data_IF_895347156783
#
_entry.id   IF_895347156783
#
_cell.length_a   1.000
_cell.length_b   1.000
_cell.length_c   1.000
_cell.angle_alpha   90.00
_cell.angle_beta   90.00
_cell.angle_gamma   90.00
#
_symmetry.space_group_name_H-M   'P 1'
#
loop_
_entity.id
_entity.type
_entity.pdbx_description
1 polymer ?
#
# COMPACT_ATOMS: atom_id res chain seq x y z
N UNK A 1 -14.86 -13.55 13.82
CA UNK A 1 -15.58 -12.27 13.55
C UNK A 1 -16.96 -13.21 12.97
N UNK A 2 -18.22 -12.87 12.74
CA UNK A 2 -18.76 -13.14 11.88
C UNK A 2 -18.91 -13.18 10.85
N UNK A 3 -19.51 -14.21 9.58
CA UNK A 3 -19.11 -13.96 7.98
C UNK A 3 -20.26 -13.92 7.82
N UNK A 4 -20.62 -12.70 6.70
CA UNK A 4 -21.89 -12.35 6.14
C UNK A 4 -21.50 -12.86 4.46
N UNK A 5 -22.94 -13.17 4.20
CA UNK A 5 -22.86 -13.71 2.65
C UNK A 5 -23.72 -12.78 2.17
N UNK A 6 -22.68 -12.37 0.69
CA UNK A 6 -23.52 -11.34 -0.28
C UNK A 6 -23.14 -11.65 -1.41
N UNK A 7 -24.00 -11.56 -2.72
CA UNK A 7 -24.01 -12.38 -4.05
C UNK A 7 -23.53 -10.70 -4.48
N UNK A 8 -22.58 -10.51 -5.32
CA UNK A 8 -22.22 -10.05 -6.23
C UNK A 8 -21.63 -10.01 -7.76
N UNK A 9 -22.05 -9.09 -8.61
CA UNK A 9 -22.07 -9.13 -10.27
C UNK A 9 -20.38 -8.70 -10.30
N UNK A 10 -19.67 -9.75 -10.50
CA UNK A 10 -18.17 -9.53 -11.08
C UNK A 10 -18.27 -10.24 -12.59
N UNK A 11 -17.41 -9.47 -13.26
CA UNK A 11 -17.23 -10.36 -14.75
C UNK A 11 -16.45 -11.60 -14.56
N UNK A 12 -16.85 -12.32 -15.38
CA UNK A 12 -16.42 -13.97 -15.45
C UNK A 12 -15.23 -14.79 -15.81
N UNK A 13 -14.68 -14.03 -16.22
CA UNK A 13 -12.88 -14.14 -17.02
C UNK A 13 -12.36 -13.80 -15.57
N UNK A 14 -12.49 -12.75 -14.92
CA UNK A 14 -11.99 -12.48 -13.13
C UNK A 14 -12.45 -13.60 -12.24
N UNK A 15 -13.41 -13.94 -12.67
CA UNK A 15 -14.05 -15.13 -11.36
C UNK A 15 -13.52 -16.38 -11.85
N UNK A 16 -13.20 -16.88 -13.17
CA UNK A 16 -12.31 -17.65 -13.27
C UNK A 16 -10.71 -17.47 -13.47
N UNK A 17 -10.13 -16.75 -12.94
CA UNK A 17 -9.04 -16.76 -12.45
C UNK A 17 -8.90 -16.56 -11.33
N UNK A 18 -9.43 -15.65 -10.40
CA UNK A 18 -9.31 -16.12 -9.03
C UNK A 18 -9.72 -17.13 -8.64
N UNK A 19 -11.11 -17.92 -8.97
CA UNK A 19 -10.26 -19.93 -9.05
C UNK A 19 -9.68 -20.51 -9.15
N UNK A 20 -9.41 -20.06 -10.34
CA UNK A 20 -7.88 -21.06 -10.68
C UNK A 20 -6.75 -20.86 -9.49
N UNK A 21 -6.24 -19.40 -9.07
CA UNK A 21 -5.77 -18.76 -7.77
C UNK A 21 -5.96 -19.83 -6.57
N UNK A 22 -7.20 -19.69 -6.38
CA UNK A 22 -7.92 -19.92 -5.38
C UNK A 22 -7.62 -22.01 -4.80
N UNK A 23 -7.78 -22.44 -6.56
CA UNK A 23 -7.48 -23.77 -6.32
C UNK A 23 -5.81 -24.19 -6.24
N UNK A 24 -4.92 -23.74 -6.93
CA UNK A 24 -3.78 -23.83 -6.75
C UNK A 24 -2.90 -23.34 -5.26
N UNK A 25 -3.41 -22.37 -4.74
CA UNK A 25 -3.08 -22.20 -3.08
C UNK A 25 -4.05 -22.75 -2.33
N UNK A 26 -5.12 -23.92 -2.51
CA UNK A 26 -5.43 -24.62 -1.46
C UNK A 26 -6.38 -24.10 -0.59
N UNK A 27 -6.72 -22.93 -1.15
CA UNK A 27 -8.17 -21.85 -0.26
C UNK A 27 -8.99 -21.73 -1.08
N UNK A 28 -10.40 -21.84 0.31
CA UNK A 28 -11.42 -21.19 -0.35
C UNK A 28 -11.53 -19.79 -1.03
N UNK A 29 -12.34 -19.87 -2.14
CA UNK A 29 -12.19 -18.54 -2.78
C UNK A 29 -12.63 -17.48 -2.47
N UNK A 30 -13.85 -17.42 -1.13
CA UNK A 30 -14.04 -16.60 -0.11
C UNK A 30 -13.35 -15.86 0.51
N UNK A 31 -11.95 -16.86 1.34
CA UNK A 31 -10.68 -16.36 1.89
C UNK A 31 -9.89 -15.59 1.04
N UNK A 32 -9.99 -16.09 -0.38
CA UNK A 32 -8.92 -15.47 -1.46
C UNK A 32 -9.20 -13.53 -1.72
N UNK A 33 -10.33 -13.63 -2.11
CA UNK A 33 -11.36 -12.37 -2.10
C UNK A 33 -11.17 -11.21 -0.58
N UNK A 34 -11.44 -12.03 0.37
CA UNK A 34 -11.44 -11.00 1.55
C UNK A 34 -9.91 -10.72 2.06
N UNK A 35 -9.16 -11.82 0.90
CA UNK A 35 -7.43 -11.34 1.46
C UNK A 35 -7.19 -10.26 0.99
N UNK A 36 -7.73 -10.25 -0.93
CA UNK A 36 -7.37 -9.23 -2.04
C UNK A 36 -8.14 -8.08 -1.49
N UNK A 37 -9.72 -7.77 -0.56
CA UNK A 37 -9.84 -6.43 -0.41
C UNK A 37 -9.21 -5.94 1.01
N UNK A 38 -9.14 -6.70 2.08
CA UNK A 38 -8.13 -6.39 2.51
C UNK A 38 -6.83 -5.44 2.33
N UNK A 39 -5.93 -6.32 1.71
CA UNK A 39 -4.56 -5.95 0.70
C UNK A 39 -4.94 -4.26 -0.13
N UNK A 40 -6.30 -4.21 -0.65
CA UNK A 40 -6.83 -3.35 -1.63
C UNK A 40 -7.40 -1.78 -0.67
N UNK A 41 -8.06 -2.05 0.19
CA UNK A 41 -8.40 -1.39 1.49
C UNK A 41 -6.98 -0.52 2.80
N UNK A 42 -6.15 -1.79 2.58
CA UNK A 42 -4.96 -1.13 3.12
C UNK A 42 -3.79 -0.26 2.67
N UNK A 43 -3.93 -0.55 1.41
CA UNK A 43 -3.08 -0.32 0.04
C UNK A 43 -4.04 1.54 0.15
N UNK A 44 -5.30 1.98 0.10
CA UNK A 44 -6.23 3.17 -0.31
C UNK A 44 -5.78 4.07 0.71
N UNK A 45 -5.46 3.29 2.24
CA UNK A 45 -5.32 3.78 3.78
C UNK A 45 -3.82 4.07 3.55
N UNK A 46 -3.28 3.60 3.26
CA UNK A 46 -1.91 4.09 2.97
C UNK A 46 -1.52 5.17 2.20
N UNK A 47 -1.97 5.41 1.03
CA UNK A 47 -2.19 6.58 0.12
C UNK A 47 -3.15 7.79 0.49
N UNK A 48 -3.94 7.57 1.32
CA UNK A 48 -4.33 8.41 2.32
C UNK A 48 -4.02 9.29 3.18
N UNK A 49 -2.82 8.28 3.77
CA UNK A 49 -2.11 9.00 4.49
C UNK A 49 -1.14 10.00 4.17
N UNK A 50 -0.30 9.19 2.80
CA UNK A 50 0.49 10.38 2.18
C UNK A 50 0.04 11.45 1.97
N UNK A 51 -1.27 11.22 1.10
CA UNK A 51 -1.21 12.52 1.00
C UNK A 51 -2.28 13.57 1.86
N UNK A 52 -2.32 13.21 2.67
CA UNK A 52 -2.33 14.10 4.36
C UNK A 52 -1.31 14.75 4.85
N UNK A 53 -0.05 13.73 4.27
CA UNK A 53 1.48 13.95 5.09
C UNK A 53 1.95 15.39 4.15
N UNK A 54 1.26 14.63 2.56
CA UNK A 54 1.88 15.72 1.60
C UNK A 54 1.18 16.93 1.42
N UNK A 55 0.02 16.69 2.02
CA UNK A 55 -0.63 18.25 2.35
C UNK A 55 -0.49 19.03 3.73
N UNK A 56 0.31 18.48 4.50
CA UNK A 56 0.75 19.35 5.36
C UNK A 56 1.90 20.12 5.11
N UNK A 57 3.21 19.46 4.14
CA UNK A 57 4.34 19.55 3.80
C UNK A 57 4.06 20.14 2.80
N UNK A 58 3.29 20.73 2.40
CA UNK A 58 2.85 21.22 0.41
C UNK A 58 4.02 22.40 0.44
N UNK A 59 4.02 23.18 1.96
CA UNK A 59 4.58 24.62 1.77
C UNK A 59 5.88 24.30 1.35
N UNK A 60 6.72 25.62 1.07
CA UNK A 60 8.04 25.37 0.75
C UNK A 60 8.64 25.68 2.20
N UNK A 61 9.92 25.06 2.32
CA UNK A 61 10.72 24.37 3.85
C UNK A 61 11.15 25.75 4.36
N UNK A 62 11.08 26.15 5.37
CA UNK A 62 12.22 27.15 5.88
C UNK A 62 13.47 27.20 5.46
N UNK A 63 13.83 28.48 6.24
CA UNK A 63 16.11 28.40 5.43
C UNK A 63 16.25 26.92 6.90
N UNK A 64 15.89 27.30 7.88
CA UNK A 64 16.24 26.20 8.55
C UNK A 64 15.98 24.75 8.19
N UNK A 65 14.82 24.12 7.26
CA UNK A 65 14.37 23.17 7.76
C UNK A 65 14.78 22.39 5.95
N UNK A 66 15.55 23.40 5.54
CA UNK A 66 16.66 23.79 4.18
C UNK A 66 17.91 23.31 4.57
N UNK A 67 18.59 23.54 6.01
CA UNK A 67 19.84 23.37 6.42
C UNK A 67 19.58 22.05 6.72
N UNK A 68 18.44 21.74 7.52
CA UNK A 68 18.56 20.29 8.04
C UNK A 68 18.33 19.22 6.90
N UNK A 69 17.72 19.71 5.56
CA UNK A 69 17.36 18.74 4.78
C UNK A 69 18.85 18.33 4.02
N UNK A 70 19.62 19.35 3.52
CA UNK A 70 20.94 19.33 3.18
C UNK A 70 21.90 17.96 4.36
N UNK A 71 22.21 18.33 5.41
CA UNK A 71 22.39 17.48 6.40
C UNK A 71 22.41 15.83 6.28
N UNK A 72 20.70 16.25 5.88
CA UNK A 72 19.93 14.55 6.09
C UNK A 72 20.30 13.76 4.66
N UNK A 73 21.19 14.35 3.25
CA UNK A 73 21.14 14.16 2.69
C UNK A 73 22.14 13.42 2.36
N UNK A 74 23.09 14.89 2.68
CA UNK A 74 24.79 14.29 2.54
C UNK A 74 25.19 13.60 3.74
N UNK A 75 24.04 12.80 4.81
CA UNK A 75 24.59 11.64 5.52
C UNK A 75 24.00 10.31 4.39
N UNK A 76 22.83 10.16 4.10
CA UNK A 76 21.60 9.10 3.44
C UNK A 76 22.77 9.11 2.34
N UNK A 77 23.68 9.88 1.51
CA UNK A 77 24.53 10.01 0.62
C UNK A 77 25.64 8.98 0.64
N UNK A 78 26.29 9.23 1.93
CA UNK A 78 27.43 8.26 2.59
C UNK A 78 27.07 6.76 2.50
N UNK A 79 25.81 6.93 3.26
CA UNK A 79 24.89 5.34 3.78
C UNK A 79 25.00 4.68 2.58
N UNK A 80 24.17 5.24 1.77
CA UNK A 80 24.38 4.25 -0.01
C UNK A 80 25.51 4.52 -0.65
N UNK A 81 26.48 4.89 -0.68
CA UNK A 81 27.74 4.70 -0.95
C UNK A 81 28.66 3.70 -0.13
N UNK A 82 27.92 2.91 0.47
CA UNK A 82 28.74 1.95 1.37
C UNK A 82 29.89 2.16 2.31
N UNK A 83 30.17 3.09 2.36
CA UNK A 83 30.96 3.88 3.82
C UNK A 83 30.53 4.14 5.06
N UNK A 84 30.33 2.23 5.45
CA UNK A 84 30.37 1.96 6.53
C UNK A 84 31.97 1.93 7.44
#
# INVERSE_FOLDING_TARGET
MAKVKTAISIKEDLLEEMDSIARKRRMPRSNLFEKAIEDFLERQKNKQIVNQLNAVYSTPPTAKEKKLLRIITEQSRKIAEGEW
#
